data_IF_694205840096
#
_entry.id   IF_694205840096
#
_cell.length_a   1.000
_cell.length_b   1.000
_cell.length_c   1.000
_cell.angle_alpha   90.00
_cell.angle_beta   90.00
_cell.angle_gamma   90.00
#
_symmetry.space_group_name_H-M   'P 1'
#
loop_
_entity.id
_entity.type
_entity.pdbx_description
1 polymer ?
#
# COMPACT_ATOMS: atom_id res chain seq x y z
N UNK A 1 -24.18 11.41 15.34
CA UNK A 1 -23.55 12.17 14.74
C UNK A 1 -23.00 12.09 13.26
N UNK A 2 -22.45 12.73 12.68
CA UNK A 2 -21.35 12.49 11.22
C UNK A 2 -20.21 12.09 11.70
N UNK A 3 -19.19 10.61 11.28
CA UNK A 3 -18.27 10.86 11.53
C UNK A 3 -17.22 10.33 10.50
N UNK A 4 -15.82 11.35 9.79
CA UNK A 4 -15.24 10.93 9.28
C UNK A 4 -13.91 9.91 9.83
N UNK A 5 -14.44 8.77 9.40
CA UNK A 5 -12.96 7.39 10.16
C UNK A 5 -12.24 7.20 9.32
N UNK A 6 -11.23 7.53 9.65
CA UNK A 6 -9.83 6.80 8.56
C UNK A 6 -9.58 5.70 9.36
N UNK A 7 -9.24 4.68 8.39
CA UNK A 7 -8.92 2.84 9.03
C UNK A 7 -6.97 2.89 8.10
N UNK A 8 -5.94 2.71 8.45
CA UNK A 8 -4.90 2.88 8.10
C UNK A 8 -4.46 1.58 9.00
N UNK A 9 -3.99 0.37 7.90
CA UNK A 9 -2.95 -0.50 8.75
C UNK A 9 -1.49 0.09 8.55
N UNK A 10 -0.54 -0.89 9.00
CA UNK A 10 0.42 -0.16 9.27
C UNK A 10 1.68 -1.32 10.03
N UNK A 11 2.68 -1.60 8.94
CA UNK A 11 3.46 -2.78 10.09
C UNK A 11 4.74 -1.74 8.95
N UNK A 12 5.58 -0.89 10.17
CA UNK A 12 7.05 -0.62 9.53
C UNK A 12 6.90 0.61 8.85
N UNK A 13 6.03 1.69 9.02
CA UNK A 13 5.95 2.91 8.18
C UNK A 13 6.23 4.19 9.07
N UNK A 14 7.04 3.82 9.88
CA UNK A 14 7.50 5.28 10.78
C UNK A 14 8.27 6.77 9.72
N UNK A 15 8.96 6.14 8.61
CA UNK A 15 9.31 6.91 7.40
C UNK A 15 8.35 7.99 6.96
N UNK A 16 6.91 7.25 6.99
CA UNK A 16 5.73 8.39 6.78
C UNK A 16 4.95 8.97 7.77
N UNK A 17 4.71 7.89 8.43
CA UNK A 17 3.54 8.15 9.22
C UNK A 17 3.01 9.25 10.07
N UNK A 18 4.02 10.24 10.56
CA UNK A 18 4.10 11.05 10.76
C UNK A 18 3.10 12.53 10.09
N UNK A 19 3.82 12.52 8.81
CA UNK A 19 3.54 13.49 7.81
C UNK A 19 1.77 13.03 7.32
N UNK A 20 1.90 11.53 7.22
CA UNK A 20 0.09 10.81 6.72
C UNK A 20 -0.96 11.11 8.13
N UNK A 21 -0.65 11.20 9.34
CA UNK A 21 -1.77 11.62 10.85
C UNK A 21 -1.67 13.13 10.78
N UNK A 22 -0.76 13.81 10.23
CA UNK A 22 -0.58 15.19 10.65
C UNK A 22 -1.54 15.80 9.28
N UNK A 23 -1.02 15.46 8.23
CA UNK A 23 -2.28 15.60 7.21
C UNK A 23 -3.39 15.24 7.83
N UNK A 24 -3.90 13.61 7.80
CA UNK A 24 -5.07 13.19 8.43
C UNK A 24 -6.01 14.02 9.14
N UNK A 25 -5.01 14.27 10.12
CA UNK A 25 -5.91 14.87 11.39
C UNK A 25 -6.49 16.22 11.15
N UNK A 26 -6.24 16.69 9.91
CA UNK A 26 -7.21 18.05 9.47
C UNK A 26 -8.22 17.71 9.09
N UNK A 27 -8.76 16.23 8.37
CA UNK A 27 -9.96 16.36 7.74
C UNK A 27 -10.92 15.24 8.74
N UNK A 28 -10.18 14.13 9.48
CA UNK A 28 -10.51 12.79 10.26
C UNK A 28 -11.03 13.43 11.58
N UNK A 29 -12.52 12.91 11.95
CA UNK A 29 -12.91 12.63 13.25
C UNK A 29 -12.47 11.78 14.25
N UNK A 30 -11.87 10.81 13.34
CA UNK A 30 -11.05 10.06 14.26
C UNK A 30 -9.98 8.91 13.12
N UNK A 31 -9.37 8.25 13.86
CA UNK A 31 -8.06 7.72 12.99
C UNK A 31 -7.79 6.12 13.97
N UNK A 32 -8.15 5.19 12.90
CA UNK A 32 -8.00 3.67 13.70
C UNK A 32 -6.50 3.03 13.09
N UNK A 33 -5.20 2.85 13.62
CA UNK A 33 -4.50 2.40 13.20
C UNK A 33 -4.34 0.91 13.51
N UNK A 34 -4.23 -0.42 12.88
CA UNK A 34 -4.26 -1.22 13.02
C UNK A 34 -2.76 -1.43 12.75
N UNK A 35 -1.82 -1.77 14.03
CA UNK A 35 -0.81 -1.85 13.83
C UNK A 35 -0.38 -3.23 13.79
N UNK A 36 0.32 -3.68 12.66
CA UNK A 36 0.73 -5.31 12.29
C UNK A 36 2.60 -6.03 12.75
N UNK A 37 2.51 -5.31 14.10
CA UNK A 37 4.02 -6.18 15.26
C UNK A 37 5.16 -5.27 14.64
N UNK A 38 4.98 -4.03 14.39
CA UNK A 38 6.02 -3.09 14.10
C UNK A 38 6.91 -2.65 15.23
N UNK A 39 7.83 -2.81 14.44
CA UNK A 39 9.23 -2.65 15.44
C UNK A 39 10.05 -1.41 15.21
N UNK A 40 9.72 -0.49 14.70
CA UNK A 40 10.25 0.92 14.53
C UNK A 40 9.79 1.49 15.07
N UNK A 41 10.13 2.94 15.19
CA UNK A 41 9.22 4.08 15.87
C UNK A 41 7.89 4.03 15.61
N UNK A 42 6.77 3.33 14.45
CA UNK A 42 5.40 3.76 14.35
C UNK A 42 4.82 3.93 15.32
N UNK A 43 4.79 2.82 16.21
CA UNK A 43 3.38 2.65 17.24
C UNK A 43 3.99 4.04 18.44
N UNK A 44 4.81 4.71 18.40
CA UNK A 44 5.39 5.68 19.30
C UNK A 44 5.06 7.34 18.65
N UNK A 45 4.72 7.13 17.39
CA UNK A 45 4.21 8.38 16.42
C UNK A 45 2.95 8.26 16.71
N UNK A 46 2.67 7.17 16.80
CA UNK A 46 0.80 7.22 16.81
C UNK A 46 0.55 7.83 18.03
N UNK A 47 1.10 7.81 19.34
CA UNK A 47 1.01 7.99 20.67
C UNK A 47 0.63 9.49 20.95
N UNK A 48 1.84 10.51 19.54
CA UNK A 48 1.66 12.04 19.54
C UNK A 48 0.13 12.88 19.33
N UNK A 49 -1.05 11.65 18.55
CA UNK A 49 -2.29 12.05 17.73
C UNK A 49 -3.34 12.08 18.46
N UNK A 50 -4.02 12.56 19.40
CA UNK A 50 -4.69 12.38 19.98
C UNK A 50 -6.24 11.83 19.49
N UNK A 51 -6.53 11.91 18.00
CA UNK A 51 -7.47 11.39 17.13
C UNK A 51 -7.25 9.96 16.89
N UNK A 52 -6.23 9.42 17.25
CA UNK A 52 -5.57 8.13 16.73
C UNK A 52 -5.59 7.02 17.71
N UNK A 53 -6.19 5.84 17.44
CA UNK A 53 -6.67 4.49 17.95
C UNK A 53 -5.96 3.48 17.33
N UNK A 54 -4.93 2.89 18.23
CA UNK A 54 -3.89 2.25 17.87
C UNK A 54 -4.68 0.42 18.41
N UNK A 55 -5.06 -0.46 17.62
CA UNK A 55 -5.32 -1.57 17.91
C UNK A 55 -4.08 -2.69 17.03
N UNK A 56 -3.97 -3.57 18.20
CA UNK A 56 -2.64 -4.88 17.60
C UNK A 56 -3.55 -6.02 16.76
N UNK A 57 -2.98 -5.81 15.49
CA UNK A 57 -3.42 -6.79 14.63
C UNK A 57 -2.00 -7.84 14.82
N UNK A 58 -2.21 -9.06 15.69
CA UNK A 58 -1.28 -10.06 16.13
C UNK A 58 -1.31 -10.63 15.32
N UNK A 59 -1.47 -11.01 14.00
CA UNK A 59 -1.36 -11.72 13.15
C UNK A 59 0.44 -11.50 12.66
N UNK A 60 0.90 -12.91 12.62
CA UNK A 60 2.11 -13.09 12.04
C UNK A 60 1.93 -13.61 10.44
N UNK A 61 0.58 -13.90 10.03
CA UNK A 61 0.77 -13.90 8.62
C UNK A 61 0.23 -12.59 7.95
N UNK A 62 0.61 -12.40 6.90
CA UNK A 62 0.15 -11.19 6.10
C UNK A 62 -1.14 -11.81 5.17
N UNK A 63 -2.66 -10.70 5.91
CA UNK A 63 -3.69 -10.71 5.38
C UNK A 63 -4.64 -9.71 4.71
N UNK A 64 -4.28 -9.11 4.17
CA UNK A 64 -5.22 -7.80 3.61
C UNK A 64 -6.80 -8.03 3.63
N UNK A 65 -7.55 -8.86 3.82
CA UNK A 65 -8.59 -8.94 4.09
C UNK A 65 -9.11 -9.08 5.35
N UNK A 66 -8.44 -9.96 6.55
CA UNK A 66 -8.60 -10.09 7.90
C UNK A 66 -8.37 -8.87 8.43
N UNK A 67 -7.16 -7.90 8.01
CA UNK A 67 -6.95 -6.81 8.85
C UNK A 67 -7.99 -5.36 8.59
N UNK A 68 -8.81 -5.32 7.17
CA UNK A 68 -9.30 -4.87 6.59
C UNK A 68 -11.10 -5.17 7.65
N UNK A 69 -11.29 -6.61 7.71
CA UNK A 69 -12.16 -6.64 9.10
C UNK A 69 -12.10 -6.16 10.01
N UNK A 70 -10.58 -6.03 11.00
CA UNK A 70 -10.83 -5.98 12.16
C UNK A 70 -10.69 -4.34 12.50
N UNK A 71 -10.30 -3.69 11.63
CA UNK A 71 -10.51 -2.07 11.05
C UNK A 71 -11.65 -1.70 10.96
N UNK A 72 -12.65 -2.19 10.20
CA UNK A 72 -14.02 -1.82 10.01
C UNK A 72 -15.20 -2.01 11.32
N UNK A 73 -14.25 -3.54 11.74
CA UNK A 73 -15.41 -3.88 12.94
C UNK A 73 -15.19 -2.85 13.86
N UNK A 74 -13.13 -2.77 14.08
CA UNK A 74 -13.32 -1.88 15.55
C UNK A 74 -14.17 -0.68 15.12
N UNK A 75 -13.96 0.63 13.92
CA UNK A 75 -14.83 1.14 13.62
C UNK A 75 -16.31 0.79 14.17
N UNK A 76 -17.07 0.52 13.92
CA UNK A 76 -18.40 -0.12 14.35
C UNK A 76 -18.35 0.03 15.56
N UNK A 77 -17.67 -1.49 16.62
CA UNK A 77 -17.30 -0.82 17.69
C UNK A 77 -17.15 0.42 18.69
N UNK A 78 -16.54 1.39 17.93
CA UNK A 78 -16.03 2.32 18.71
C UNK A 78 -17.21 3.45 18.65
N UNK A 79 -17.56 3.63 17.00
CA UNK A 79 -18.73 4.47 17.14
C UNK A 79 -20.48 4.25 16.46
N UNK A 80 -20.74 3.10 17.74
CA UNK A 80 -22.37 2.16 17.14
C UNK A 80 -23.12 3.39 16.26
N UNK A 81 -23.83 4.42 17.31
CA UNK A 81 -24.48 5.50 17.19
C UNK A 81 -24.13 6.50 15.75
N UNK A 82 -23.05 6.38 15.38
CA UNK A 82 -22.49 7.42 14.34
C UNK A 82 -22.86 6.87 12.82
N UNK A 83 -23.27 7.90 11.98
CA UNK A 83 -22.93 7.76 10.80
C UNK A 83 -21.61 7.71 10.47
N UNK A 84 -21.36 6.45 10.17
CA UNK A 84 -19.93 6.51 9.65
C UNK A 84 -19.24 6.47 8.56
N UNK A 85 -18.74 7.78 7.99
CA UNK A 85 -18.19 7.86 6.72
C UNK A 85 -16.56 7.23 6.75
N UNK A 86 -16.50 5.79 6.50
CA UNK A 86 -14.96 5.16 6.90
C UNK A 86 -13.76 5.40 5.06
N UNK A 87 -13.08 6.13 5.47
CA UNK A 87 -12.24 6.11 4.47
C UNK A 87 -10.66 4.78 5.08
N UNK A 88 -10.29 4.41 3.84
CA UNK A 88 -9.41 3.14 4.10
C UNK A 88 -8.37 3.56 3.00
N UNK A 89 -7.66 4.31 4.42
CA UNK A 89 -5.91 4.56 3.83
C UNK A 89 -4.90 4.32 3.76
N UNK A 90 -3.87 3.87 3.06
CA UNK A 90 -2.94 3.25 3.57
C UNK A 90 -1.60 4.30 3.91
N UNK A 91 -0.31 4.34 5.02
CA UNK A 91 0.19 5.44 5.68
C UNK A 91 1.08 6.31 4.52
N UNK A 92 1.32 5.94 3.34
CA UNK A 92 1.68 6.62 1.90
C UNK A 92 0.60 7.12 1.04
N UNK A 93 -0.53 7.08 1.50
CA UNK A 93 -1.93 7.66 1.25
C UNK A 93 -1.73 9.03 1.52
N UNK A 94 -1.45 9.87 1.17
CA UNK A 94 -1.49 11.35 2.21
C UNK A 94 -2.69 12.39 1.06
N UNK A 95 -3.51 13.00 1.81
CA UNK A 95 -4.47 13.94 1.08
C UNK A 95 -3.61 15.00 0.35
N UNK A 96 -4.13 15.13 -1.03
CA UNK A 96 -3.62 16.89 -1.56
C UNK A 96 -3.68 17.52 -0.77
N UNK A 97 -2.94 18.84 -0.54
CA UNK A 97 -3.29 20.49 0.14
C UNK A 97 -4.87 20.54 0.09
N UNK A 98 -4.98 21.10 -1.51
CA UNK A 98 -6.22 21.59 -1.96
C UNK A 98 -7.35 20.82 -1.43
N UNK A 99 -7.23 19.58 -1.30
CA UNK A 99 -8.27 18.80 -1.02
C UNK A 99 -9.01 18.87 0.43
N UNK A 100 -8.06 19.34 1.34
CA UNK A 100 -8.55 19.54 2.51
C UNK A 100 -9.37 20.68 3.25
N UNK A 101 -9.30 21.38 2.10
CA UNK A 101 -10.54 22.45 2.43
C UNK A 101 -11.02 22.98 1.06
N UNK A 102 -11.44 21.56 0.59
CA UNK A 102 -12.97 21.30 -0.24
C UNK A 102 -13.87 21.30 0.29
N UNK A 103 -15.00 22.39 -0.67
CA UNK A 103 -16.18 22.35 -0.58
C UNK A 103 -17.18 20.62 -0.82
N UNK A 104 -16.27 19.60 -1.35
CA UNK A 104 -17.28 18.38 -2.04
C UNK A 104 -16.81 17.65 -0.35
N UNK A 105 -16.64 18.20 1.17
CA UNK A 105 -16.56 17.37 2.40
C UNK A 105 -17.79 17.39 2.54
N UNK A 106 -18.57 18.64 2.03
CA UNK A 106 -20.29 19.02 2.33
C UNK A 106 -21.43 17.84 1.61
N UNK A 107 -20.53 17.43 0.28
CA UNK A 107 -21.10 16.49 -0.47
C UNK A 107 -20.98 14.95 0.28
N UNK A 108 -19.75 14.90 0.48
CA UNK A 108 -19.44 13.50 1.04
C UNK A 108 -20.13 13.58 2.48
N UNK A 109 -20.36 14.22 3.11
CA UNK A 109 -21.27 14.56 4.39
C UNK A 109 -22.90 14.26 4.07
N UNK A 110 -23.03 14.51 3.59
CA UNK A 110 -24.88 14.25 2.70
C UNK A 110 -25.27 13.19 2.21
N UNK A 111 -24.49 12.57 1.38
CA UNK A 111 -24.61 10.98 0.77
C UNK A 111 -25.09 9.82 1.84
N UNK A 112 -25.85 9.03 1.63
CA UNK A 112 -26.48 7.83 2.48
C UNK A 112 -25.40 7.02 2.05
N UNK A 113 -26.02 6.18 3.52
CA UNK A 113 -25.34 4.83 3.85
C UNK A 113 -25.29 3.75 2.71
N UNK A 114 -24.17 2.60 2.50
CA UNK A 114 -24.42 1.99 1.32
C UNK A 114 -23.77 2.49 -0.18
N UNK A 115 -23.07 4.04 0.14
CA UNK A 115 -22.36 4.71 -1.15
C UNK A 115 -20.79 4.35 -0.73
N UNK A 116 -20.04 3.81 -2.02
CA UNK A 116 -19.00 4.23 -2.42
C UNK A 116 -18.22 5.46 -2.92
N UNK A 117 -17.58 5.83 -2.25
CA UNK A 117 -16.60 7.32 -2.86
C UNK A 117 -15.35 6.77 -3.46
N UNK A 118 -15.45 7.40 -4.77
CA UNK A 118 -14.00 7.51 -5.00
C UNK A 118 -13.71 8.87 -5.56
N UNK A 119 -12.20 8.43 -5.91
CA UNK A 119 -11.14 9.27 -5.75
C UNK A 119 -9.96 9.32 -6.58
N UNK A 120 -9.24 10.35 -6.98
CA UNK A 120 -8.12 10.20 -7.85
C UNK A 120 -6.85 9.71 -6.78
N UNK A 121 -6.31 9.74 -7.25
CA UNK A 121 -4.84 8.45 -6.59
C UNK A 121 -3.77 8.52 -7.19
N UNK A 122 -2.87 9.71 -7.58
CA UNK A 122 -2.15 9.73 -8.05
C UNK A 122 -1.06 9.12 -7.48
N UNK A 123 0.00 8.60 -8.15
CA UNK A 123 1.45 7.96 -7.95
C UNK A 123 2.34 9.42 -8.24
N UNK A 124 2.80 9.84 -7.08
CA UNK A 124 3.91 11.17 -6.59
C UNK A 124 5.75 10.22 -7.34
N UNK A 125 6.07 10.73 -8.16
CA UNK A 125 7.45 10.25 -8.25
C UNK A 125 8.62 11.14 -7.59
N UNK A 126 9.72 10.37 -7.23
CA UNK A 126 10.93 10.91 -6.61
C UNK A 126 11.30 12.16 -7.31
N UNK A 127 11.25 13.43 -5.87
CA UNK A 127 11.83 14.38 -6.09
C UNK A 127 10.61 15.30 -6.13
N UNK A 128 9.07 14.78 -6.18
CA UNK A 128 7.93 15.44 -5.89
C UNK A 128 7.67 16.24 -7.49
N UNK A 129 8.05 16.72 -8.08
CA UNK A 129 8.33 17.73 -9.19
C UNK A 129 6.82 16.58 -10.74
N UNK A 130 6.85 15.07 -10.60
CA UNK A 130 6.06 14.57 -11.41
C UNK A 130 5.21 13.63 -10.99
N UNK A 131 4.17 13.38 -11.06
CA UNK A 131 3.63 12.40 -10.97
C UNK A 131 2.76 11.58 -11.95
N UNK A 132 2.36 10.03 -11.75
CA UNK A 132 1.25 9.07 -13.11
C UNK A 132 -0.05 9.51 -12.45
N UNK A 133 -0.67 9.50 -13.81
CA UNK A 133 -2.38 9.97 -13.05
C UNK A 133 -2.32 8.58 -13.94
N UNK A 134 -3.55 7.75 -13.83
CA UNK A 134 -4.02 6.87 -14.47
C UNK A 134 -5.17 7.62 -14.82
N UNK A 135 -5.40 7.56 -16.15
CA UNK A 135 -6.73 8.45 -16.90
C UNK A 135 -7.61 7.10 -16.30
N UNK A 136 -8.26 8.23 -16.04
CA UNK A 136 -10.66 7.71 -16.09
C UNK A 136 -10.36 6.20 -14.26
N UNK A 137 -8.93 6.05 -13.77
CA UNK A 137 -9.10 5.05 -12.86
C UNK A 137 -9.04 5.58 -11.66
N UNK A 138 -10.14 5.85 -11.13
CA UNK A 138 -10.78 6.25 -10.20
C UNK A 138 -10.78 5.25 -8.86
N UNK A 139 -10.20 5.14 -7.66
CA UNK A 139 -10.15 4.13 -6.44
C UNK A 139 -11.03 5.00 -5.82
N UNK A 140 -11.24 3.49 -5.40
CA UNK A 140 -13.03 3.29 -3.77
C UNK A 140 -11.98 3.36 -2.74
N UNK A 141 -12.06 4.73 -1.62
CA UNK A 141 -11.07 5.01 -1.44
C UNK A 141 -12.32 5.00 0.57
N UNK A 142 -13.09 5.59 0.16
CA UNK A 142 -14.03 5.76 1.12
C UNK A 142 -15.46 5.21 1.23
N UNK A 143 -15.85 5.01 2.55
CA UNK A 143 -17.57 4.33 1.96
C UNK A 143 -18.25 4.78 3.23
N UNK A 144 -19.98 4.79 3.29
CA UNK A 144 -20.75 5.55 4.26
C UNK A 144 -21.18 4.39 4.83
N UNK A 145 -20.86 3.65 6.06
CA UNK A 145 -21.34 2.32 6.26
C UNK A 145 -22.51 2.14 6.40
N UNK A 146 -23.22 0.79 5.80
CA UNK A 146 -24.97 0.35 6.20
C UNK A 146 -24.44 -0.53 7.28
N UNK A 147 -23.61 -0.85 7.86
CA UNK A 147 -23.95 -2.01 8.68
C UNK A 147 -23.41 -3.33 7.78
N UNK A 148 -23.30 -3.52 6.35
CA UNK A 148 -23.10 -4.75 5.33
C UNK A 148 -21.91 -5.65 6.04
N UNK A 149 -21.90 -6.98 5.62
CA UNK A 149 -21.03 -7.74 6.17
C UNK A 149 -19.66 -8.01 4.95
N UNK A 150 -18.75 -8.10 5.49
CA UNK A 150 -17.36 -7.77 4.81
C UNK A 150 -16.58 -9.26 4.61
N UNK A 151 -16.86 -9.75 3.31
CA UNK A 151 -16.57 -11.32 3.35
C UNK A 151 -15.93 -10.78 1.84
N UNK A 152 -14.76 -11.11 1.88
CA UNK A 152 -13.72 -10.97 0.37
C UNK A 152 -12.38 -11.89 0.27
N UNK A 153 -12.34 -12.42 -1.08
CA UNK A 153 -10.92 -13.09 -1.23
C UNK A 153 -9.52 -12.17 -0.90
N UNK A 154 -8.71 -12.61 -1.06
CA UNK A 154 -7.36 -12.10 -0.36
C UNK A 154 -6.93 -10.89 -1.40
N UNK A 155 -7.64 -10.68 -2.60
CA UNK A 155 -6.85 -8.95 -3.41
C UNK A 155 -8.78 -8.26 -3.06
N UNK A 156 -8.87 -8.15 -1.89
CA UNK A 156 -10.03 -7.51 -1.57
C UNK A 156 -10.26 -6.02 -2.05
N UNK A 157 -10.94 -5.25 -2.64
CA UNK A 157 -11.40 -3.83 -2.84
C UNK A 157 -10.87 -3.20 -0.85
N UNK A 158 -10.08 -2.17 -0.64
CA UNK A 158 -10.12 -1.33 0.73
C UNK A 158 -11.50 -1.53 1.45
N UNK A 159 -12.40 -0.85 0.04
CA UNK A 159 -13.56 -0.37 0.84
C UNK A 159 -14.78 -1.73 0.62
N UNK A 160 -16.45 -1.48 0.86
CA UNK A 160 -17.04 -2.28 0.19
C UNK A 160 -17.63 -1.94 -1.22
N UNK A 161 -17.73 -2.20 -2.15
CA UNK A 161 -17.81 -2.43 -3.05
C UNK A 161 -19.22 -3.07 -3.28
N UNK A 162 -20.67 -2.42 -3.50
CA UNK A 162 -22.07 -3.33 -3.70
C UNK A 162 -21.87 -3.35 -5.20
N UNK A 163 -21.74 -4.20 -6.17
CA UNK A 163 -22.41 -3.86 -7.84
C UNK A 163 -23.69 -3.71 -8.07
N UNK A 164 -24.88 -4.42 -7.06
CA UNK A 164 -26.14 -4.71 -7.05
C UNK A 164 -27.11 -3.46 -6.79
N UNK A 165 -27.09 -3.09 -5.72
CA UNK A 165 -27.40 -1.61 -5.02
C UNK A 165 -26.74 -0.25 -4.59
N UNK A 166 -25.05 -0.91 -4.88
CA UNK A 166 -24.31 0.67 -4.45
C UNK A 166 -24.84 1.87 -4.57
N UNK A 167 -24.48 3.00 -4.10
CA UNK A 167 -24.54 3.93 -4.77
C UNK A 167 -23.20 4.49 -5.04
N UNK A 168 -22.81 5.06 -5.77
CA UNK A 168 -21.27 5.47 -6.25
C UNK A 168 -21.19 7.12 -5.96
N UNK A 169 -20.36 7.87 -5.42
CA UNK A 169 -20.16 9.01 -5.96
C UNK A 169 -18.46 9.38 -6.51
N UNK A 170 -18.77 10.03 -7.24
CA UNK A 170 -17.47 10.37 -7.80
C UNK A 170 -16.53 12.10 -7.15
N UNK A 171 -15.40 11.95 -6.73
CA UNK A 171 -15.09 13.48 -6.15
C UNK A 171 -13.94 13.46 -6.76
N UNK A 172 -13.41 14.86 -7.30
CA UNK A 172 -12.65 14.90 -8.46
C UNK A 172 -11.90 16.75 -7.39
N UNK A 173 -12.62 17.15 -6.57
CA UNK A 173 -11.45 18.03 -6.46
C UNK A 173 -10.57 17.21 -5.08
N UNK A 174 -11.04 16.36 -4.17
CA UNK A 174 -10.49 15.85 -3.20
C UNK A 174 -9.20 14.58 -3.78
N UNK A 175 -8.10 14.20 -3.54
CA UNK A 175 -7.16 13.67 -4.23
C UNK A 175 -6.18 13.09 -3.43
N UNK A 176 -6.13 11.74 -3.42
CA UNK A 176 -4.94 11.20 -2.59
C UNK A 176 -3.73 10.73 -2.82
N UNK A 177 -2.43 11.53 -3.05
CA UNK A 177 -1.24 11.40 -3.44
C UNK A 177 -0.68 10.18 -2.59
N UNK A 178 -0.16 9.04 -3.97
CA UNK A 178 0.43 8.02 -3.15
C UNK A 178 2.06 7.76 -3.12
N UNK A 179 2.74 7.70 -2.03
CA UNK A 179 4.17 8.49 -2.28
C UNK A 179 4.94 6.79 -2.13
N UNK A 180 4.23 5.99 -3.05
CA UNK A 180 5.18 4.70 -3.00
C UNK A 180 6.21 4.36 -4.19
N UNK A 181 5.88 5.41 -4.91
CA UNK A 181 6.71 5.86 -6.28
C UNK A 181 8.26 7.02 -5.28
N UNK A 182 7.97 7.39 -4.90
CA UNK A 182 8.74 8.15 -4.34
C UNK A 182 10.33 7.16 -3.69
N UNK A 183 10.52 6.05 -3.35
CA UNK A 183 10.95 5.15 -2.62
C UNK A 183 11.40 4.00 -3.75
N UNK A 184 11.86 4.18 -4.52
CA UNK A 184 12.20 3.02 -5.68
C UNK A 184 12.31 2.07 -5.37
N UNK A 185 13.92 2.28 -4.02
CA UNK A 185 13.74 0.38 -3.96
C UNK A 185 13.21 0.01 -2.62
N UNK A 186 12.63 0.79 -2.14
CA UNK A 186 11.81 0.09 -0.85
C UNK A 186 10.13 -0.33 -1.73
N UNK A 187 10.03 0.22 -2.48
CA UNK A 187 8.86 -0.13 -3.51
C UNK A 187 9.15 -1.77 -4.01
N UNK A 188 10.23 -1.81 -4.78
CA UNK A 188 10.75 -3.21 -5.25
C UNK A 188 10.87 -4.33 -4.27
N UNK A 189 10.96 -4.04 -3.53
CA UNK A 189 11.45 -4.47 -1.73
C UNK A 189 9.94 -5.10 -1.86
N UNK A 190 9.03 -4.73 -1.82
CA UNK A 190 7.41 -5.00 -1.12
C UNK A 190 7.11 -5.95 -2.52
N UNK A 191 7.50 -5.76 -3.81
CA UNK A 191 6.81 -5.91 -4.83
C UNK A 191 7.75 -7.71 -4.31
N UNK A 192 9.08 -7.76 -4.14
CA UNK A 192 9.81 -9.88 -3.86
C UNK A 192 9.47 -9.84 -3.16
N UNK A 193 8.89 -9.37 -1.72
CA UNK A 193 8.04 -9.61 -0.78
C UNK A 193 6.83 -10.19 -0.74
N UNK A 194 5.36 -9.29 -1.59
CA UNK A 194 4.53 -10.51 -2.03
C UNK A 194 4.84 -11.20 -3.08
N UNK A 195 5.33 -10.76 -3.95
CA UNK A 195 5.82 -12.35 -4.75
C UNK A 195 5.87 -13.63 -4.24
N UNK A 196 7.16 -13.25 -2.99
CA UNK A 196 7.25 -14.60 -2.45
C UNK A 196 6.13 -15.08 -1.41
N UNK A 197 5.16 -14.38 -0.76
CA UNK A 197 3.80 -14.53 0.04
C UNK A 197 3.34 -15.33 -0.99
N UNK A 198 2.62 -14.70 -1.70
CA UNK A 198 1.77 -15.55 -3.05
C UNK A 198 2.31 -17.37 -3.60
N UNK A 199 3.51 -17.52 -3.74
CA UNK A 199 4.44 -18.16 -3.97
C UNK A 199 4.20 -19.14 -2.73
N UNK A 200 4.56 -18.62 -1.47
CA UNK A 200 4.34 -19.53 -0.37
C UNK A 200 2.48 -20.00 0.00
N UNK A 201 2.02 -19.47 -0.51
CA UNK A 201 0.34 -19.50 -0.19
C UNK A 201 -0.14 -19.88 -1.56
N UNK A 202 0.30 -20.12 -2.30
CA UNK A 202 -0.16 -20.80 -3.75
C UNK A 202 -0.83 -19.80 -3.87
N UNK A 203 -1.32 -18.42 -3.75
CA UNK A 203 -2.92 -17.81 -4.36
C UNK A 203 -2.42 -17.45 -5.94
N UNK A 204 -1.48 -17.23 -6.51
CA UNK A 204 -1.40 -16.80 -7.82
C UNK A 204 -0.61 -17.84 -8.92
N UNK A 205 -0.72 -18.04 -10.00
CA UNK A 205 0.50 -18.46 -10.43
C UNK A 205 1.76 -17.92 -11.18
N UNK A 206 2.86 -18.57 -10.97
CA UNK A 206 4.07 -17.95 -11.82
C UNK A 206 4.11 -16.88 -12.21
N UNK A 207 3.64 -16.91 -13.35
CA UNK A 207 3.59 -16.12 -14.66
C UNK A 207 2.70 -15.15 -14.01
N UNK A 208 1.27 -14.93 -13.61
CA UNK A 208 1.28 -13.64 -13.25
C UNK A 208 1.97 -13.07 -12.08
N UNK A 209 2.05 -13.81 -11.08
CA UNK A 209 3.35 -13.19 -9.97
C UNK A 209 4.58 -12.37 -10.76
N UNK A 210 4.85 -13.23 -11.71
CA UNK A 210 6.03 -12.47 -12.57
C UNK A 210 5.71 -10.76 -13.47
N UNK A 211 4.54 -10.95 -13.43
CA UNK A 211 3.66 -9.69 -14.29
C UNK A 211 3.36 -8.70 -12.96
N UNK A 212 2.60 -9.07 -12.16
CA UNK A 212 2.21 -8.70 -11.48
C UNK A 212 2.96 -7.53 -10.57
N UNK A 213 4.36 -8.57 -9.64
CA UNK A 213 5.44 -8.37 -9.23
C UNK A 213 6.83 -8.02 -10.02
N UNK A 214 6.96 -7.43 -11.19
CA UNK A 214 8.41 -7.54 -12.15
C UNK A 214 9.46 -6.80 -11.15
N UNK A 215 10.27 -7.52 -11.25
CA UNK A 215 11.76 -6.96 -10.64
C UNK A 215 11.80 -5.53 -10.97
N UNK A 216 11.47 -5.14 -12.29
CA UNK A 216 12.42 -4.17 -13.36
C UNK A 216 10.92 -3.55 -13.00
N UNK A 217 10.23 -2.65 -12.25
CA UNK A 217 9.27 -1.66 -12.16
C UNK A 217 9.57 -0.48 -13.57
N UNK A 218 9.65 -0.79 -14.55
CA UNK A 218 9.34 0.54 -15.62
C UNK A 218 8.12 0.95 -15.10
N UNK A 219 8.01 2.46 -15.37
CA UNK A 219 6.50 3.27 -15.34
C UNK A 219 5.74 3.05 -16.38
N UNK A 220 6.84 2.51 -17.93
CA UNK A 220 5.98 1.97 -18.96
C UNK A 220 5.41 1.03 -18.48
N UNK A 221 5.49 -0.09 -17.82
CA UNK A 221 4.79 -1.14 -17.19
C UNK A 221 3.28 -1.19 -16.53
N UNK A 222 3.12 -0.19 -16.15
CA UNK A 222 2.20 0.63 -15.98
C UNK A 222 0.96 0.27 -17.07
N UNK A 223 -0.15 -1.02 -17.00
CA UNK A 223 -1.12 -0.90 -17.95
C UNK A 223 -1.95 0.29 -17.92
N UNK A 224 -2.24 0.61 -18.77
CA UNK A 224 -3.14 1.96 -19.19
C UNK A 224 -2.40 3.01 -19.78
N UNK A 225 -3.62 4.22 -20.00
CA UNK A 225 -2.78 5.52 -20.79
C UNK A 225 -2.32 6.04 -19.58
N UNK A 226 -1.19 5.85 -19.01
CA UNK A 226 -1.01 6.64 -17.59
C UNK A 226 0.24 7.74 -18.12
N UNK A 227 -0.35 9.13 -17.61
CA UNK A 227 0.46 10.26 -17.96
C UNK A 227 0.88 10.84 -17.06
N UNK A 228 2.22 11.09 -17.88
CA UNK A 228 3.63 11.56 -16.69
C UNK A 228 3.30 13.02 -16.68
N UNK A 229 2.63 13.40 -15.55
CA UNK A 229 2.43 15.16 -15.62
C UNK A 229 3.43 15.54 -14.45
N UNK A 230 3.09 17.14 -14.40
CA UNK A 230 3.85 17.77 -13.56
C UNK A 230 2.88 17.73 -12.32
N UNK A 231 3.51 17.46 -10.79
CA UNK A 231 2.59 17.74 -9.74
C UNK A 231 2.00 19.07 -9.71
N UNK A 232 0.84 19.20 -9.48
CA UNK A 232 0.25 20.59 -9.20
C UNK A 232 0.74 21.21 -8.15
N UNK A 233 1.24 22.77 -7.88
CA UNK A 233 1.45 22.78 -6.76
C UNK A 233 0.60 23.03 -5.82
N UNK A 234 -0.52 23.35 -6.10
CA UNK A 234 -1.56 23.36 -5.12
C UNK A 234 -1.85 21.90 -4.12
N UNK A 235 -1.44 21.10 -4.61
CA UNK A 235 -1.31 19.40 -3.92
C UNK A 235 -0.20 19.79 -2.42
N UNK A 236 1.02 19.98 -3.17
CA UNK A 236 2.15 20.64 -2.12
C UNK A 236 2.54 21.29 -1.37
N UNK A 237 2.00 22.97 -1.92
CA UNK A 237 1.95 23.77 -1.44
C UNK A 237 1.33 24.05 -0.20
N UNK A 238 1.91 24.67 1.25
CA UNK A 238 1.27 25.09 2.39
C UNK A 238 1.53 23.72 3.17
N UNK A 239 1.73 22.37 2.93
CA UNK A 239 2.25 21.68 4.04
C UNK A 239 3.90 21.92 4.79
N UNK A 240 4.15 22.51 4.02
CA UNK A 240 5.98 22.79 4.63
C UNK A 240 5.68 24.09 6.14
N UNK A 241 4.39 24.65 6.00
CA UNK A 241 3.72 25.52 6.88
C UNK A 241 2.70 24.74 8.11
N UNK A 242 2.38 23.41 7.53
CA UNK A 242 1.82 22.74 8.61
C UNK A 242 2.70 21.95 9.54
N UNK A 243 4.31 21.85 9.47
CA UNK A 243 5.06 21.20 9.85
C UNK A 243 5.39 19.84 9.30
N UNK A 244 4.98 19.40 8.10
CA UNK A 244 5.14 18.08 7.12
C UNK A 244 6.32 18.30 6.41
N UNK A 245 7.11 17.47 6.56
CA UNK A 245 8.62 17.62 5.73
C UNK A 245 8.52 16.34 4.35
N UNK A 246 7.75 16.70 2.95
CA UNK A 246 7.43 15.52 2.09
C UNK A 246 8.55 15.43 1.24
N UNK A 247 9.89 16.15 1.60
CA UNK A 247 10.95 16.01 0.59
C UNK A 247 11.87 15.02 1.14
N UNK A 248 12.02 14.36 2.41
CA UNK A 248 12.91 14.36 2.71
C UNK A 248 12.73 12.24 3.53
N UNK A 249 11.99 11.67 2.40
CA UNK A 249 11.99 10.61 2.31
C UNK A 249 12.95 9.70 2.00
N UNK A 250 13.27 8.51 3.27
CA UNK A 250 14.50 7.76 3.12
C UNK A 250 14.31 6.19 2.05
N UNK A 251 15.03 6.40 1.22
CA UNK A 251 14.75 5.04 0.57
C UNK A 251 16.23 4.20 0.35
N UNK A 252 16.30 3.33 1.49
CA UNK A 252 17.35 2.71 2.22
C UNK A 252 17.62 1.53 0.96
N UNK A 253 18.74 1.18 0.78
CA UNK A 253 19.00 0.07 -0.60
C UNK A 253 18.49 -1.51 0.40
N UNK A 254 18.37 -1.69 1.51
CA UNK A 254 17.43 -2.70 2.06
C UNK A 254 16.22 -2.74 2.74
N UNK A 255 15.34 -2.81 2.76
CA UNK A 255 14.18 -2.73 3.42
C UNK A 255 13.88 -3.91 4.32
N UNK A 256 13.16 -3.73 5.02
CA UNK A 256 12.31 -4.85 6.29
C UNK A 256 11.64 -5.72 5.43
N UNK A 257 11.35 -5.35 4.29
CA UNK A 257 10.68 -6.38 3.47
C UNK A 257 11.96 -7.46 3.05
N UNK A 258 12.96 -6.89 2.32
CA UNK A 258 13.88 -8.07 1.91
C UNK A 258 14.58 -8.68 3.10
N UNK A 259 14.56 -8.44 4.46
CA UNK A 259 15.20 -8.75 5.18
C UNK A 259 14.07 -10.08 5.77
N UNK A 260 12.08 -9.98 5.38
CA UNK A 260 11.53 -11.15 5.62
C UNK A 260 11.82 -11.93 4.52
N UNK A 261 11.86 -12.00 3.32
CA UNK A 261 12.11 -12.15 2.31
C UNK A 261 13.47 -13.48 2.70
N UNK A 262 14.53 -13.17 3.50
CA UNK A 262 15.60 -13.60 3.95
C UNK A 262 15.31 -15.05 5.51
N UNK A 263 14.43 -14.76 5.58
CA UNK A 263 13.52 -15.68 6.96
C UNK A 263 13.06 -16.66 5.99
N UNK A 264 12.45 -16.64 4.73
CA UNK A 264 11.68 -17.45 4.00
C UNK A 264 12.65 -18.06 3.04
N UNK A 265 13.55 -17.76 2.67
CA UNK A 265 14.87 -18.53 2.13
C UNK A 265 15.15 -19.75 3.75
N UNK A 266 15.26 -19.12 4.62
CA UNK A 266 15.90 -19.44 5.27
C UNK A 266 14.59 -21.00 5.98
N UNK A 267 13.51 -20.71 5.72
CA UNK A 267 12.39 -21.79 6.23
C UNK A 267 12.24 -22.57 5.05
N UNK A 268 12.12 -22.44 3.49
CA UNK A 268 11.71 -22.87 2.36
C UNK A 268 12.46 -23.30 1.69
N UNK A 269 14.10 -22.61 1.60
CA UNK A 269 15.20 -23.08 0.62
C UNK A 269 15.03 -21.59 -0.82
N UNK A 270 16.06 -20.93 -0.56
CA UNK A 270 16.28 -20.21 -1.98
C UNK A 270 15.73 -20.66 -3.15
N UNK A 271 15.96 -21.88 -3.53
CA UNK A 271 15.42 -22.80 -4.37
C UNK A 271 13.88 -22.40 -5.21
N UNK A 272 12.76 -22.64 -4.01
CA UNK A 272 11.76 -22.53 -4.20
C UNK A 272 11.36 -21.37 -4.84
N UNK A 273 12.06 -20.24 -4.63
CA UNK A 273 11.74 -18.67 -5.37
C UNK A 273 12.48 -18.94 -6.89
N UNK A 274 13.04 -19.49 -7.24
CA UNK A 274 13.70 -19.75 -8.52
C UNK A 274 13.08 -18.92 -10.21
N UNK A 275 11.77 -19.22 -9.86
CA UNK A 275 11.16 -18.59 -11.56
C UNK A 275 10.59 -17.43 -10.93
N UNK A 276 10.00 -16.88 -9.37
CA UNK A 276 9.89 -15.73 -9.39
C UNK A 276 10.78 -14.39 -9.72
N UNK A 277 10.02 -12.87 -10.25
CA UNK A 277 11.17 -12.14 -10.63
C UNK A 277 11.70 -11.40 -9.51
N UNK A 278 12.79 -12.31 -8.64
CA UNK A 278 12.95 -11.55 -7.69
C UNK A 278 15.02 -11.36 -7.05
N UNK A 279 15.28 -11.99 -8.35
CA UNK A 279 16.90 -12.05 -8.45
C UNK A 279 17.48 -11.12 -9.03
N UNK A 280 17.02 -9.85 -9.39
CA UNK A 280 17.69 -8.23 -9.58
C UNK A 280 18.60 -7.88 -8.35
N UNK A 281 17.93 -8.16 -7.46
CA UNK A 281 18.26 -8.14 -6.10
C UNK A 281 19.47 -8.82 -5.40
N UNK A 282 20.37 -8.21 -5.35
CA UNK A 282 21.97 -8.91 -4.48
C UNK A 282 21.51 -9.00 -3.20
N UNK A 283 21.39 -10.27 -2.75
CA UNK A 283 20.86 -11.24 -1.70
C UNK A 283 21.88 -11.86 -0.83
N UNK A 284 22.82 -11.82 -1.46
CA UNK A 284 23.99 -11.92 -0.78
C UNK A 284 24.78 -11.12 -0.17
N UNK A 285 24.47 -10.19 -0.61
CA UNK A 285 24.73 -8.23 0.14
C UNK A 285 24.03 -8.22 1.22
N UNK A 286 22.80 -7.98 1.31
CA UNK A 286 21.42 -8.17 2.01
C UNK A 286 21.00 -9.02 2.99
N UNK A 287 21.95 -10.07 3.12
CA UNK A 287 22.47 -11.49 4.15
C UNK A 287 23.31 -11.34 4.46
N UNK A 288 24.31 -10.64 4.34
CA UNK A 288 25.50 -10.21 5.11
C UNK A 288 25.40 -8.52 5.74
N UNK A 289 24.50 -7.98 5.28
CA UNK A 289 23.68 -6.80 5.82
C UNK A 289 22.85 -6.97 7.26
N UNK A 290 22.10 -8.51 6.61
CA UNK A 290 21.32 -8.64 8.41
C UNK A 290 21.93 -9.62 9.49
N UNK A 291 23.19 -10.09 8.60
CA UNK A 291 24.33 -10.85 9.95
C UNK A 291 24.83 -9.66 10.29
N UNK A 292 24.93 -8.79 10.11
CA UNK A 292 25.92 -7.85 11.07
C UNK A 292 24.66 -6.90 11.73
N UNK A 293 23.69 -6.39 11.52
CA UNK A 293 22.45 -6.20 12.37
C UNK A 293 21.84 -6.93 13.33
N UNK A 294 22.56 -8.38 13.24
CA UNK A 294 21.82 -9.22 13.86
C UNK A 294 20.33 -9.96 13.77
N UNK A 295 19.99 -9.30 13.00
CA UNK A 295 18.63 -10.05 12.09
C UNK A 295 18.73 -12.04 12.10
N UNK A 296 17.37 -11.90 11.71
CA UNK A 296 17.29 -13.58 10.95
C UNK A 296 17.57 -13.40 9.57
N UNK A 297 19.06 -14.38 9.47
CA UNK A 297 19.11 -14.58 8.30
C UNK A 297 19.70 -15.99 7.62
N UNK A 298 19.63 -16.72 6.29
CA UNK A 298 20.21 -18.10 6.03
C UNK A 298 21.60 -18.04 6.42
N UNK A 299 22.03 -19.28 7.70
CA UNK A 299 23.24 -19.14 7.83
C UNK A 299 24.44 -19.76 7.18
N UNK A 300 23.79 -20.60 6.38
CA UNK A 300 24.77 -21.79 5.06
C UNK A 300 25.05 -20.55 4.19
N UNK A 301 25.98 -21.79 2.82
CA UNK A 301 26.69 -21.05 1.44
C UNK A 301 25.93 -19.95 1.77
N UNK A 302 26.65 -18.87 0.92
CA UNK A 302 26.34 -17.93 -0.06
C UNK A 302 25.10 -18.20 -0.90
N UNK A 303 24.11 -17.02 -0.65
CA UNK A 303 22.68 -17.05 -1.42
C UNK A 303 23.05 -17.00 -3.40
N UNK A 304 22.29 -18.42 -3.99
CA UNK A 304 23.20 -18.44 -5.35
C UNK A 304 21.75 -18.29 -6.03
N UNK A 305 21.30 -17.13 -6.32
CA UNK A 305 20.08 -16.86 -7.67
C UNK A 305 20.23 -18.24 -8.91
N UNK A 306 19.17 -18.04 -9.55
CA UNK A 306 18.89 -19.01 -10.43
C UNK A 306 20.01 -18.89 -11.83
N UNK A 307 20.34 -20.37 -11.78
CA UNK A 307 21.22 -20.26 -13.21
C UNK A 307 20.72 -20.20 -14.32
N UNK A 308 21.23 -20.19 -15.68
CA UNK A 308 20.98 -19.90 -16.37
C UNK A 308 20.15 -20.27 -17.37
N UNK A 309 19.79 -21.37 -17.08
CA UNK A 309 18.34 -22.29 -18.13
C UNK A 309 17.14 -21.57 -17.05
N UNK A 310 17.37 -21.45 -15.68
CA UNK A 310 16.07 -21.15 -15.30
C UNK A 310 15.88 -19.63 -15.39
N UNK A 311 16.65 -18.84 -15.51
CA UNK A 311 16.32 -17.45 -16.27
C UNK A 311 16.00 -16.98 -17.03
N UNK A 312 16.17 -18.05 -18.44
CA UNK A 312 15.93 -18.54 -19.37
C UNK A 312 14.48 -18.61 -19.51
N UNK A 313 14.03 -20.13 -18.72
CA UNK A 313 12.35 -20.52 -18.62
C UNK A 313 11.97 -19.25 -17.95
N UNK A 314 12.16 -18.51 -17.17
CA UNK A 314 11.43 -17.29 -16.47
C UNK A 314 10.95 -16.34 -17.56
N UNK A 315 11.94 -15.78 -18.84
CA UNK A 315 11.99 -14.90 -19.36
C UNK A 315 11.00 -15.58 -20.76
N UNK A 316 11.12 -16.92 -20.77
CA UNK A 316 10.26 -17.80 -21.59
C UNK A 316 8.27 -17.51 -21.01
N UNK A 317 8.15 -17.68 -20.08
CA UNK A 317 7.01 -17.49 -19.74
C UNK A 317 6.61 -15.78 -19.48
N UNK A 318 7.30 -14.82 -18.98
CA UNK A 318 6.74 -13.11 -19.65
C UNK A 318 6.93 -13.16 -20.78
N UNK A 319 7.52 -13.92 -22.00
CA UNK A 319 7.15 -13.49 -23.33
C UNK A 319 5.84 -13.98 -23.77
N UNK A 320 5.29 -15.06 -23.50
CA UNK A 320 4.48 -15.92 -23.83
C UNK A 320 3.03 -15.35 -22.80
N UNK A 321 3.13 -15.07 -21.67
CA UNK A 321 2.05 -14.05 -21.42
C UNK A 321 1.79 -12.60 -21.72
N UNK A 322 2.77 -12.02 -22.05
CA UNK A 322 2.84 -10.43 -22.58
C UNK A 322 2.23 -10.70 -24.25
N UNK A 323 2.80 -11.93 -24.96
CA UNK A 323 1.86 -12.03 -26.12
C UNK A 323 0.52 -12.34 -26.03
N UNK A 324 0.03 -13.69 -25.11
CA UNK A 324 -1.25 -13.75 -24.75
C UNK A 324 -2.19 -12.45 -24.51
N UNK A 325 -1.38 -11.50 -23.66
CA UNK A 325 -2.36 -10.17 -23.04
C UNK A 325 -2.55 -9.16 -24.63
N UNK A 326 -1.20 -9.26 -25.89
CA UNK A 326 -1.87 -8.42 -26.72
C UNK A 326 -2.36 -9.13 -27.52
N UNK A 327 -3.38 -10.37 -27.58
CA UNK A 327 -4.10 -10.84 -28.95
C UNK A 327 -5.34 -11.49 -27.95
N UNK A 328 -5.90 -10.89 -27.06
CA UNK A 328 -7.18 -10.85 -26.41
C UNK A 328 -8.30 -9.53 -26.31
#
# INVERSE_FOLDING_TARGET
MEKIIVLTPVKNEDWILNEFLTATCKFADAIIIADQLSTDTSRSICANFPKVTVIDNSSAEFSKAERQVLLIETARKLFPDDKRIIFCLDADEIIARDGIESGDWKIIKSVGPGTTIFFEKPDLLAGLTTCLRHQDNYTGLAYVDDGANWLTKTHAARVPYNPINGTMLLVLNIKFMHFTCTRPNVRSAKFRYYSVIENIKRLTPVYLRRCNYPALFAVNNIGGEVDNQLTPESWLNGYKTMGLDLHHLPDPENSWHDYEVLKFFTIYGEQKFHLDDIWDHDWERTRLAAIHDGMASPLSDQIKGPGAFVKYIGRCIDAAYKFYKTHK
#
